data_IF_491186611307
#
_entry.id   IF_491186611307
#
_cell.length_a   1.000
_cell.length_b   1.000
_cell.length_c   1.000
_cell.angle_alpha   90.00
_cell.angle_beta   90.00
_cell.angle_gamma   90.00
#
_symmetry.space_group_name_H-M   'P 1'
#
loop_
_entity.id
_entity.type
_entity.pdbx_description
1 polymer ?
#
# COMPACT_ATOMS: atom_id res chain seq x y z
N UNK A 1 8.94 -3.50 -47.58
CA UNK A 1 10.07 -2.42 -46.90
C UNK A 1 9.16 -1.16 -46.06
N UNK A 2 8.48 -2.28 -44.98
CA UNK A 2 7.90 -1.62 -43.81
C UNK A 2 8.16 -1.67 -42.82
N UNK A 3 9.45 -0.67 -42.14
CA UNK A 3 9.64 -0.96 -40.66
C UNK A 3 8.78 0.38 -40.08
N UNK A 4 8.00 -0.56 -39.56
CA UNK A 4 6.85 0.02 -38.78
C UNK A 4 8.08 -0.06 -37.15
N UNK A 5 8.57 1.20 -36.96
CA UNK A 5 9.53 1.18 -35.92
C UNK A 5 8.58 2.01 -35.30
N UNK A 6 8.56 1.04 -33.92
CA UNK A 6 7.42 1.59 -32.84
C UNK A 6 8.02 2.08 -31.87
N UNK A 7 7.94 3.10 -32.15
CA UNK A 7 8.69 4.30 -31.31
C UNK A 7 7.76 4.59 -30.01
N UNK A 8 8.02 3.26 -29.05
CA UNK A 8 7.24 3.69 -27.81
C UNK A 8 7.71 4.88 -26.91
N UNK A 9 6.99 5.49 -27.14
CA UNK A 9 7.80 7.10 -26.31
C UNK A 9 7.95 6.43 -24.91
N UNK A 10 8.87 6.01 -24.23
CA UNK A 10 8.99 5.51 -22.89
C UNK A 10 8.13 6.34 -22.45
N UNK A 11 7.64 6.94 -21.77
CA UNK A 11 6.31 7.19 -20.91
C UNK A 11 6.72 7.12 -19.40
N UNK A 12 7.35 8.30 -19.06
CA UNK A 12 7.85 8.09 -17.42
C UNK A 12 6.43 8.47 -16.54
N UNK A 13 6.63 7.41 -15.71
CA UNK A 13 5.38 7.65 -14.71
C UNK A 13 5.91 8.77 -13.24
N UNK A 14 4.50 9.12 -13.13
CA UNK A 14 4.45 10.75 -12.77
C UNK A 14 4.77 9.92 -10.91
N UNK A 15 4.31 9.19 -10.62
CA UNK A 15 4.21 8.22 -9.71
C UNK A 15 4.26 6.67 -9.39
N UNK A 16 5.41 6.53 -8.41
CA UNK A 16 5.80 4.79 -8.69
C UNK A 16 5.46 4.51 -6.80
N UNK A 17 4.47 3.63 -6.62
CA UNK A 17 4.17 2.73 -5.25
C UNK A 17 4.93 1.62 -5.06
N UNK A 18 6.16 1.12 -4.33
CA UNK A 18 6.19 -0.26 -4.24
C UNK A 18 5.61 -1.08 -3.34
N UNK A 19 5.31 -2.11 -3.58
CA UNK A 19 4.47 -2.77 -2.62
C UNK A 19 4.64 -4.61 -2.24
N UNK A 20 5.64 -4.45 -3.04
CA UNK A 20 6.19 -5.83 -2.54
C UNK A 20 7.68 -6.23 -3.78
N UNK A 21 8.15 -7.42 -3.46
CA UNK A 21 9.67 -7.64 -4.29
C UNK A 21 9.07 -7.66 -5.76
N UNK A 22 9.28 -6.63 -6.87
CA UNK A 22 9.26 -6.61 -8.29
C UNK A 22 7.32 -6.26 -8.66
N UNK A 23 7.01 -6.17 -7.23
CA UNK A 23 5.95 -5.72 -7.22
C UNK A 23 5.41 -4.03 -7.36
N UNK A 24 5.26 -3.12 -8.41
CA UNK A 24 4.97 -1.46 -8.35
C UNK A 24 3.72 -1.02 -8.63
N UNK A 25 2.89 -0.35 -8.10
CA UNK A 25 1.42 0.40 -8.78
C UNK A 25 2.32 1.80 -9.35
N UNK A 26 2.34 2.00 -10.94
CA UNK A 26 2.86 3.43 -11.47
C UNK A 26 1.86 4.35 -12.26
N UNK A 27 1.71 5.27 -11.37
CA UNK A 27 0.84 6.45 -11.93
C UNK A 27 1.43 7.26 -13.34
N UNK A 28 1.03 7.41 -14.95
CA UNK A 28 1.12 7.38 -15.70
C UNK A 28 -0.22 8.87 -15.82
N UNK A 29 0.08 9.86 -17.18
CA UNK A 29 -0.98 10.67 -17.32
C UNK A 29 -2.20 10.42 -17.34
N UNK A 30 -2.18 8.67 -17.96
CA UNK A 30 -3.72 8.34 -18.98
C UNK A 30 -4.25 7.13 -18.36
N UNK A 31 -3.35 6.75 -17.54
CA UNK A 31 -3.24 5.14 -16.98
C UNK A 31 -2.20 4.84 -15.89
N UNK A 32 -2.82 3.99 -14.58
CA UNK A 32 -2.44 2.73 -13.75
C UNK A 32 -1.69 1.92 -14.18
N UNK A 33 -0.22 1.80 -14.29
CA UNK A 33 0.08 0.65 -14.12
C UNK A 33 0.67 -0.37 -13.13
N UNK A 34 0.19 -1.82 -13.10
CA UNK A 34 0.13 -2.35 -12.57
C UNK A 34 1.27 -3.65 -12.48
N UNK A 35 2.48 -3.73 -11.96
CA UNK A 35 3.58 -4.66 -12.80
C UNK A 35 3.85 -5.69 -11.28
N UNK A 36 4.41 -6.88 -11.86
CA UNK A 36 4.60 -7.83 -11.21
C UNK A 36 3.07 -8.32 -10.66
N UNK A 37 1.84 -8.21 -11.15
CA UNK A 37 0.67 -8.96 -11.07
C UNK A 37 0.88 -10.37 -11.04
N UNK A 38 0.90 -10.74 -12.21
CA UNK A 38 2.01 -12.56 -13.14
C UNK A 38 2.78 -11.86 -13.41
N UNK A 39 3.50 -13.31 -13.29
CA UNK A 39 5.04 -13.45 -13.89
C UNK A 39 5.11 -13.07 -15.61
N UNK A 40 5.66 -12.06 -15.78
CA UNK A 40 5.34 -11.31 -17.48
C UNK A 40 4.60 -10.71 -17.72
N UNK A 41 3.40 -10.02 -16.61
CA UNK A 41 2.38 -9.31 -17.56
C UNK A 41 2.05 -8.06 -16.57
N UNK A 42 1.98 -7.24 -17.14
CA UNK A 42 1.47 -5.78 -16.63
C UNK A 42 0.13 -5.25 -16.88
N UNK A 43 -0.28 -5.15 -15.50
CA UNK A 43 -2.17 -4.75 -15.95
C UNK A 43 -1.81 -3.47 -16.10
N UNK A 44 -2.80 -3.01 -16.86
CA UNK A 44 -2.93 -1.27 -17.32
C UNK A 44 -4.64 -1.36 -17.34
N UNK A 45 -4.64 -0.13 -16.30
CA UNK A 45 -6.09 0.82 -16.23
C UNK A 45 -6.33 1.79 -16.73
N UNK A 46 -7.04 2.10 -17.59
CA UNK A 46 -6.78 3.88 -17.97
C UNK A 46 -7.84 4.70 -16.96
N UNK A 47 -7.19 5.80 -16.62
CA UNK A 47 -7.66 6.71 -15.53
C UNK A 47 -8.89 7.02 -15.93
N UNK A 48 -9.38 7.29 -17.12
CA UNK A 48 -10.80 7.84 -17.33
C UNK A 48 -11.42 6.46 -17.15
N UNK A 49 -11.74 5.30 -17.32
CA UNK A 49 -12.23 4.13 -16.81
C UNK A 49 -12.41 4.12 -15.19
N UNK A 50 -12.01 4.93 -14.38
CA UNK A 50 -12.03 4.41 -13.27
C UNK A 50 -12.81 5.63 -12.53
N UNK A 51 -14.02 5.17 -11.96
CA UNK A 51 -15.61 5.86 -11.51
C UNK A 51 -14.81 5.82 -10.16
N UNK A 52 -14.86 4.98 -9.27
CA UNK A 52 -14.33 5.04 -7.60
C UNK A 52 -12.92 4.87 -7.34
N UNK A 53 -11.77 4.41 -6.37
CA UNK A 53 -10.92 3.97 -5.78
C UNK A 53 -11.18 3.76 -4.62
N UNK A 54 -11.48 2.16 -4.27
CA UNK A 54 -12.11 1.89 -3.00
C UNK A 54 -10.28 0.70 -2.50
N UNK A 55 -10.38 1.87 -0.82
CA UNK A 55 -8.99 1.03 -0.05
C UNK A 55 -9.89 0.29 1.08
N UNK A 56 -9.72 -0.87 1.44
CA UNK A 56 -9.77 -1.72 2.25
C UNK A 56 -8.63 -2.50 2.99
N UNK A 57 -9.04 -2.47 4.26
CA UNK A 57 -7.96 -3.37 5.40
C UNK A 57 -7.88 -4.79 4.67
N UNK A 58 -6.70 -5.31 4.31
CA UNK A 58 -7.17 -7.29 4.25
C UNK A 58 -7.42 -7.89 4.99
N UNK A 59 -7.83 -8.79 5.07
CA UNK A 59 -8.26 -10.06 5.65
C UNK A 59 -7.62 -10.98 5.18
N UNK A 60 -6.54 -11.92 6.37
CA UNK A 60 -7.10 -11.65 7.96
C UNK A 60 -5.90 -10.79 8.38
N UNK A 61 -5.27 -10.15 7.37
CA UNK A 61 -4.22 -8.82 7.66
C UNK A 61 -4.61 -7.95 7.90
N UNK A 62 -5.02 -6.79 9.43
CA UNK A 62 -5.40 -5.39 8.45
C UNK A 62 -4.52 -4.72 8.53
N UNK A 63 -2.98 -4.85 8.29
CA UNK A 63 -1.88 -3.83 8.83
C UNK A 63 -1.60 -4.45 6.68
N UNK A 64 -1.69 -5.19 5.71
CA UNK A 64 -2.12 -5.25 4.31
C UNK A 64 -3.40 -4.49 3.98
N UNK A 65 -3.22 -3.77 2.39
CA UNK A 65 -4.14 -2.92 2.23
C UNK A 65 -4.96 -3.57 0.97
N UNK A 66 -5.79 -3.72 0.68
CA UNK A 66 -6.24 -4.10 -0.78
C UNK A 66 -6.78 -2.45 -1.63
N UNK A 67 -6.36 -2.70 -2.55
CA UNK A 67 -6.49 -1.36 -3.53
C UNK A 67 -7.82 -1.90 -4.46
N UNK A 68 -8.75 -1.44 -5.40
CA UNK A 68 -9.58 -1.67 -5.57
C UNK A 68 -10.33 -0.75 -6.84
N UNK A 69 -10.56 -0.99 -7.64
CA UNK A 69 -11.83 0.48 -8.66
C UNK A 69 -12.52 -0.23 -9.44
N UNK A 70 -13.71 0.49 -8.69
CA UNK A 70 -14.98 0.53 -9.53
C UNK A 70 -14.69 1.37 -11.15
N UNK A 71 -15.09 0.39 -12.31
CA UNK A 71 -14.65 0.74 -13.30
C UNK A 71 -16.34 1.42 -14.03
N UNK A 72 -15.92 2.27 -14.81
CA UNK A 72 -17.50 2.48 -15.64
C UNK A 72 -17.49 1.59 -16.66
N UNK A 73 -18.56 0.52 -16.82
CA UNK A 73 -18.72 -0.25 -17.37
C UNK A 73 -19.96 0.21 -19.01
N UNK A 74 -19.40 0.36 -19.82
CA UNK A 74 -19.81 0.46 -20.90
C UNK A 74 -21.45 -0.53 -21.57
N UNK A 75 -21.48 -1.45 -20.77
CA UNK A 75 -22.31 -2.68 -21.31
C UNK A 75 -23.13 -2.74 -20.25
N UNK A 76 -24.49 -2.42 -20.14
CA UNK A 76 -25.68 -2.85 -19.24
C UNK A 76 -25.49 -3.12 -17.90
N UNK A 77 -25.16 -2.08 -16.87
CA UNK A 77 -25.81 -1.89 -15.61
C UNK A 77 -25.11 -3.11 -14.74
N UNK A 78 -23.87 -3.61 -14.65
CA UNK A 78 -23.01 -3.63 -13.76
C UNK A 78 -21.48 -2.73 -13.20
N UNK A 79 -21.77 -2.29 -11.67
CA UNK A 79 -20.34 -2.14 -11.44
C UNK A 79 -19.24 -3.38 -11.58
N UNK A 80 -17.91 -3.00 -12.68
CA UNK A 80 -17.04 -3.96 -12.01
C UNK A 80 -15.97 -3.62 -11.17
N UNK A 81 -15.72 -4.05 -10.12
CA UNK A 81 -14.72 -3.92 -9.48
C UNK A 81 -13.50 -4.69 -9.66
N UNK A 82 -12.81 -4.34 -10.03
CA UNK A 82 -11.40 -4.50 -10.06
C UNK A 82 -10.42 -4.74 -9.11
N UNK A 83 -9.64 -5.48 -8.73
CA UNK A 83 -8.28 -5.45 -7.43
C UNK A 83 -7.03 -5.33 -8.51
N UNK A 84 -6.63 -3.75 -8.24
CA UNK A 84 -5.81 -3.40 -8.24
C UNK A 84 -4.17 -3.74 -7.78
N UNK A 85 -4.34 -3.84 -6.21
CA UNK A 85 -3.47 -4.22 -5.42
C UNK A 85 -3.83 -4.96 -4.22
N UNK A 86 -3.17 -6.27 -4.28
CA UNK A 86 -3.84 -6.71 -2.78
C UNK A 86 -2.45 -7.15 -1.82
N UNK A 87 -2.56 -6.93 -0.71
CA UNK A 87 -1.60 -6.67 0.46
C UNK A 87 -0.52 -5.69 0.61
N UNK A 88 -1.23 -4.76 -0.05
CA UNK A 88 -0.30 -3.43 0.06
C UNK A 88 0.57 -2.80 0.90
N UNK A 89 1.35 -2.98 1.29
CA UNK A 89 2.35 -2.16 2.69
C UNK A 89 2.49 -0.70 2.77
N UNK A 90 2.89 -0.77 1.63
CA UNK A 90 3.42 0.70 2.15
C UNK A 90 2.40 1.80 1.08
N UNK A 91 1.54 1.91 2.61
CA UNK A 91 0.53 2.76 2.81
C UNK A 91 1.14 4.68 2.42
N UNK A 92 2.44 4.38 3.04
CA UNK A 92 3.10 5.99 2.58
C UNK A 92 3.03 6.36 1.35
N UNK A 93 3.89 5.45 0.48
CA UNK A 93 4.21 5.67 -1.01
C UNK A 93 2.24 5.71 -1.54
N UNK A 94 1.28 5.29 -1.17
CA UNK A 94 0.50 4.77 -1.99
C UNK A 94 0.00 6.40 -1.72
N UNK A 95 -0.27 7.05 -0.05
CA UNK A 95 -0.94 8.42 0.62
C UNK A 95 -0.11 9.08 -0.07
N UNK A 96 1.02 9.59 -0.80
CA UNK A 96 1.95 10.30 -1.70
C UNK A 96 1.29 10.33 -3.31
N UNK A 97 0.89 9.24 -3.83
CA UNK A 97 0.14 9.39 -4.87
C UNK A 97 -1.37 10.20 -5.14
N UNK A 98 -2.18 9.57 -3.92
CA UNK A 98 -3.33 10.46 -3.84
C UNK A 98 -3.84 11.63 -4.49
N UNK A 99 -2.92 12.82 -4.26
CA UNK A 99 -2.76 14.55 -4.38
C UNK A 99 -2.58 14.14 -6.34
N UNK A 100 -2.05 13.50 -6.50
CA UNK A 100 -1.45 13.53 -8.11
C UNK A 100 -2.31 12.75 -8.71
N UNK A 101 -3.28 11.53 -7.96
CA UNK A 101 -4.01 11.14 -8.76
C UNK A 101 -5.62 12.13 -9.06
N UNK A 102 -5.73 12.91 -7.76
CA UNK A 102 -6.91 13.74 -8.22
C UNK A 102 -6.11 14.80 -8.45
N UNK A 103 -5.07 15.02 -9.31
CA UNK A 103 -5.05 16.45 -9.74
C UNK A 103 -5.18 16.19 -11.47
N UNK A 104 -4.83 14.63 -12.07
CA UNK A 104 -5.25 13.94 -13.16
C UNK A 104 -7.07 13.81 -12.85
N UNK A 105 -7.37 13.49 -12.05
CA UNK A 105 -8.96 13.36 -12.06
C UNK A 105 -9.89 13.94 -11.13
N UNK A 106 -9.91 15.38 -11.19
CA UNK A 106 -10.74 15.80 -10.00
C UNK A 106 -12.04 15.25 -9.37
N UNK A 107 -12.50 14.22 -10.59
CA UNK A 107 -14.34 14.00 -10.21
C UNK A 107 -13.78 12.62 -10.09
N UNK A 108 -12.69 12.42 -9.56
CA UNK A 108 -12.57 10.46 -9.42
C UNK A 108 -12.79 10.28 -7.72
N UNK A 109 -14.26 9.39 -7.47
CA UNK A 109 -14.32 9.17 -6.11
C UNK A 109 -13.14 8.43 -5.38
N UNK A 110 -12.94 9.00 -3.74
CA UNK A 110 -12.15 8.22 -3.27
C UNK A 110 -13.20 7.29 -2.38
N UNK A 111 -12.75 5.75 -1.51
CA UNK A 111 -13.62 5.23 -0.75
C UNK A 111 -12.74 4.77 0.34
N UNK A 112 -12.66 5.25 1.41
CA UNK A 112 -13.49 6.16 2.11
C UNK A 112 -13.46 7.36 1.65
N UNK A 113 -14.20 8.30 1.79
CA UNK A 113 -13.88 9.82 1.22
C UNK A 113 -12.39 10.60 2.00
N UNK A 114 -12.35 10.20 3.63
CA UNK A 114 -11.25 10.38 3.89
C UNK A 114 -9.93 9.30 3.99
N UNK A 115 -9.88 8.80 2.48
CA UNK A 115 -8.35 7.86 2.29
C UNK A 115 -7.03 8.32 2.78
N UNK A 116 -7.24 8.97 2.79
CA UNK A 116 -5.88 9.97 2.76
C UNK A 116 -5.23 10.15 4.18
N UNK A 117 -6.57 10.49 5.26
CA UNK A 117 -6.30 10.35 6.84
C UNK A 117 -6.35 8.99 7.10
N UNK A 118 -7.19 7.85 6.85
CA UNK A 118 -7.20 6.69 6.99
C UNK A 118 -6.00 5.85 6.50
N UNK A 119 -5.08 5.80 5.70
CA UNK A 119 -3.98 5.74 5.12
C UNK A 119 -2.33 6.44 6.88
N UNK A 120 -2.93 7.53 6.81
CA UNK A 120 -2.02 8.46 7.75
C UNK A 120 -2.18 7.75 9.48
N UNK A 121 -3.24 7.43 9.60
CA UNK A 121 -3.63 6.61 11.23
C UNK A 121 -2.85 5.04 11.16
N UNK A 122 -3.08 4.58 9.91
CA UNK A 122 -2.39 3.02 9.76
C UNK A 122 -1.27 3.34 9.85
N UNK A 123 -0.62 4.13 9.25
CA UNK A 123 1.26 4.47 9.49
C UNK A 123 1.41 4.54 11.12
N UNK A 124 0.82 5.70 11.49
CA UNK A 124 0.88 6.03 13.35
C UNK A 124 0.66 4.66 13.71
N UNK A 125 -0.71 3.75 13.94
CA UNK A 125 -0.70 2.66 14.63
C UNK A 125 0.31 1.53 14.33
N UNK A 126 1.02 0.94 13.24
CA UNK A 126 1.79 0.70 13.00
C UNK A 126 3.24 0.67 13.86
N UNK A 127 3.82 2.51 13.67
CA UNK A 127 4.63 3.00 14.33
C UNK A 127 4.02 2.42 16.15
N UNK A 128 3.31 3.17 16.46
CA UNK A 128 2.79 2.67 18.09
C UNK A 128 3.00 1.34 18.38
N UNK A 129 2.47 0.47 17.70
CA UNK A 129 2.69 -1.23 17.44
C UNK A 129 4.64 -1.71 17.83
N UNK A 130 4.76 -1.12 16.94
CA UNK A 130 6.26 -1.55 16.60
C UNK A 130 7.05 -1.34 18.19
N UNK A 131 6.63 0.29 18.17
CA UNK A 131 7.44 0.82 19.87
C UNK A 131 7.08 -0.03 21.17
N UNK A 132 5.53 -0.19 21.01
CA UNK A 132 4.99 -0.96 22.23
C UNK A 132 5.60 -2.55 22.20
N UNK A 133 5.98 -3.25 20.77
CA UNK A 133 6.47 -4.70 21.42
C UNK A 133 8.56 -4.64 21.58
N UNK A 134 8.70 -3.77 20.91
CA UNK A 134 10.22 -2.96 21.15
C UNK A 134 10.12 -3.21 22.80
N UNK A 135 9.78 -1.88 23.26
CA UNK A 135 9.54 -1.69 24.77
C UNK A 135 8.87 -2.52 25.62
N UNK A 136 8.46 -3.63 24.96
CA UNK A 136 7.72 -4.74 26.31
C UNK A 136 8.97 -5.82 26.28
N UNK A 137 10.09 -6.00 25.09
CA UNK A 137 11.07 -6.67 25.15
C UNK A 137 12.33 -6.00 25.90
N UNK A 138 12.56 -4.63 25.60
CA UNK A 138 13.65 -4.24 26.65
C UNK A 138 13.14 -4.38 28.04
N UNK A 139 12.00 -4.12 28.50
CA UNK A 139 11.42 -4.08 30.00
C UNK A 139 11.49 -5.60 30.41
N UNK A 140 11.34 -6.70 29.64
CA UNK A 140 11.85 -8.08 30.08
C UNK A 140 12.66 -8.49 30.23
N UNK A 141 13.86 -7.87 29.27
CA UNK A 141 15.33 -7.90 29.60
C UNK A 141 15.62 -7.31 31.25
N UNK A 142 15.19 -5.94 31.13
CA UNK A 142 15.86 -5.61 32.58
C UNK A 142 15.12 -6.27 33.76
N UNK A 143 13.65 -6.82 33.65
CA UNK A 143 13.49 -7.46 34.88
C UNK A 143 14.15 -8.79 34.49
N UNK A 144 14.41 -9.74 34.05
CA UNK A 144 15.27 -10.47 34.04
C UNK A 144 16.42 -10.35 34.64
N UNK A 145 17.40 -9.23 34.74
CA UNK A 145 18.22 -8.58 34.87
C UNK A 145 18.23 -8.33 36.28
N UNK A 146 17.36 -8.32 36.67
CA UNK A 146 17.25 -7.54 38.14
C UNK A 146 16.67 -8.70 39.05
N UNK A 147 16.23 -9.37 38.36
CA UNK A 147 15.93 -11.09 38.70
C UNK A 147 17.08 -11.80 39.25
N UNK A 148 18.34 -11.67 38.06
CA UNK A 148 19.67 -12.16 38.42
C UNK A 148 20.30 -11.42 39.40
N UNK A 149 20.54 -10.04 39.46
CA UNK A 149 21.48 -9.25 40.70
C UNK A 149 20.51 -9.76 41.75
N UNK A 150 19.54 -9.89 42.21
CA UNK A 150 18.64 -10.32 43.09
C UNK A 150 19.09 -11.64 43.98
N UNK A 151 19.19 -12.85 42.78
CA UNK A 151 19.52 -14.42 43.25
C UNK A 151 21.25 -14.16 43.46
N UNK A 152 21.68 -13.58 42.77
CA UNK A 152 23.35 -12.89 43.05
C UNK A 152 23.57 -12.56 44.46
N UNK A 153 22.73 -11.54 44.97
CA UNK A 153 23.21 -10.70 46.05
C UNK A 153 23.00 -12.22 47.43
N UNK A 154 21.39 -12.73 47.10
CA UNK A 154 21.45 -13.73 48.07
C UNK A 154 22.61 -15.02 48.62
N UNK A 155 22.54 -15.51 46.97
CA UNK A 155 23.59 -16.31 47.12
C UNK A 155 25.08 -16.26 47.21
N UNK A 156 25.68 -14.26 47.44
CA UNK A 156 26.67 -14.08 47.93
C UNK A 156 26.83 -13.94 49.76
N UNK A 157 25.57 -14.15 50.67
CA UNK A 157 25.35 -13.53 51.19
C UNK A 157 24.89 -15.26 52.53
N UNK A 158 25.07 -16.27 51.45
CA UNK A 158 25.29 -17.79 52.12
C UNK A 158 26.30 -18.24 52.43
#
# INVERSE_FOLDING_TARGET
MNMSENDSIKKTPISIVRFGIGKELQLFTDELVIVGREEGKEGRVPLDAIKRLILTPGDPNPSKLILMADLYDDVEAGETTVILVEGMTNARGFRAMIPHLLELRPDMQLDPPDMEEQLRQALNNRRAWTLTCYGSIILLFILLYLLYLVVAFIGAHH
#
